data_IF_783218960904
#
_entry.id   IF_783218960904
#
_cell.length_a   1.000
_cell.length_b   1.000
_cell.length_c   1.000
_cell.angle_alpha   90.00
_cell.angle_beta   90.00
_cell.angle_gamma   90.00
#
_symmetry.space_group_name_H-M   'P 1'
#
loop_
_entity.id
_entity.type
_entity.pdbx_description
1 polymer ?
#
# COMPACT_ATOMS: atom_id res chain seq x y z
N UNK A 1 8.06 6.52 7.38
CA UNK A 1 7.98 5.47 7.58
C UNK A 1 8.07 4.62 6.67
N UNK A 2 8.70 4.12 6.11
CA UNK A 2 8.94 3.49 5.19
C UNK A 2 10.21 2.15 4.99
N UNK A 3 10.57 2.27 6.31
CA UNK A 3 11.71 0.89 7.05
C UNK A 3 11.21 -0.16 7.03
N UNK A 4 11.93 -1.07 6.14
CA UNK A 4 11.43 -2.27 5.38
C UNK A 4 11.18 -2.65 3.73
N UNK A 5 10.49 -1.15 3.63
CA UNK A 5 10.66 -1.31 1.76
C UNK A 5 11.45 -0.97 1.29
N UNK A 6 12.09 -1.49 0.37
CA UNK A 6 13.28 -1.08 -0.04
C UNK A 6 13.20 0.68 -1.30
N UNK A 7 12.22 0.84 -1.17
CA UNK A 7 12.38 2.09 -2.28
C UNK A 7 11.11 3.21 -1.73
N UNK A 8 10.84 2.82 -0.33
CA UNK A 8 9.83 3.77 -0.15
C UNK A 8 9.90 5.49 -0.10
N UNK A 9 11.19 5.75 -0.01
CA UNK A 9 11.24 7.21 -0.92
C UNK A 9 11.04 7.51 -1.97
N UNK A 10 10.30 6.81 -2.86
CA UNK A 10 9.38 7.42 -4.10
C UNK A 10 8.06 8.10 -3.26
N UNK A 11 7.19 7.01 -2.74
CA UNK A 11 6.23 7.70 -1.65
C UNK A 11 6.84 9.03 -0.68
N UNK A 12 8.02 8.82 -0.45
CA UNK A 12 7.84 10.71 0.15
C UNK A 12 8.57 11.52 -0.72
N UNK A 13 8.73 11.13 -1.62
CA UNK A 13 9.19 12.23 -3.08
C UNK A 13 7.77 12.75 -3.57
N UNK A 14 6.93 12.12 -3.24
CA UNK A 14 5.49 12.40 -3.78
C UNK A 14 4.80 13.06 -2.54
N UNK A 15 4.75 12.56 -1.49
CA UNK A 15 3.86 12.78 -0.59
C UNK A 15 4.34 13.74 0.48
N UNK A 16 5.78 13.84 0.90
CA UNK A 16 6.65 14.25 1.86
C UNK A 16 6.96 13.56 2.65
N UNK A 17 8.13 14.04 3.74
CA UNK A 17 8.09 13.29 4.86
C UNK A 17 7.55 12.65 5.56
N UNK A 18 6.58 13.38 6.07
CA UNK A 18 5.63 13.00 6.70
C UNK A 18 4.37 11.86 5.99
N UNK A 19 4.91 11.62 4.96
CA UNK A 19 3.78 10.86 4.12
C UNK A 19 3.20 9.16 5.46
N UNK A 20 2.27 8.67 5.42
CA UNK A 20 1.86 7.65 5.79
C UNK A 20 0.69 7.11 4.77
N UNK A 21 0.46 5.65 5.37
CA UNK A 21 -1.03 5.23 4.97
C UNK A 21 -2.15 5.18 6.05
N UNK A 22 -2.49 6.38 7.02
CA UNK A 22 -3.30 6.04 7.74
C UNK A 22 -4.73 6.97 6.64
N UNK A 23 -5.50 6.47 7.10
CA UNK A 23 -6.79 6.69 6.21
C UNK A 23 -6.97 6.33 4.84
N UNK A 24 -5.78 5.44 4.14
CA UNK A 24 -5.49 4.92 2.98
C UNK A 24 -6.16 3.60 3.34
N UNK A 25 -6.82 3.35 1.81
CA UNK A 25 -7.91 2.14 1.53
C UNK A 25 -7.17 0.86 0.71
N UNK A 26 -7.14 -0.13 1.30
CA UNK A 26 -6.22 -1.80 0.92
C UNK A 26 -7.80 -1.53 -0.18
N UNK A 27 -7.86 -1.75 -1.42
CA UNK A 27 -8.65 -2.65 -2.21
C UNK A 27 -8.45 -3.29 -2.34
N UNK A 28 -7.04 -4.09 -2.84
CA UNK A 28 -6.96 -5.64 -2.51
C UNK A 28 -5.70 -6.35 -2.52
N UNK A 29 -5.68 -7.23 -2.05
CA UNK A 29 -5.15 -8.21 -0.95
C UNK A 29 -4.61 -9.60 -2.16
N UNK A 30 -3.04 -9.87 -2.74
CA UNK A 30 -3.16 -11.15 -3.31
C UNK A 30 -2.18 -11.71 -2.61
N UNK A 31 -2.06 -13.04 -2.15
CA UNK A 31 -0.99 -13.75 -1.19
C UNK A 31 -0.96 -15.22 -2.19
N UNK A 32 0.28 -15.46 -2.66
CA UNK A 32 0.31 -16.77 -3.69
C UNK A 32 1.31 -17.53 -2.19
N UNK A 33 1.20 -17.74 -1.23
CA UNK A 33 1.99 -18.36 -0.09
C UNK A 33 2.88 -19.82 -0.37
N UNK A 34 2.61 -20.77 -1.41
CA UNK A 34 3.11 -21.34 -2.14
C UNK A 34 4.27 -21.10 -2.88
N UNK A 35 3.99 -19.70 -3.47
CA UNK A 35 5.37 -18.65 -4.10
C UNK A 35 6.17 -17.93 -3.06
N UNK A 36 5.59 -17.67 -2.28
CA UNK A 36 6.13 -17.24 -0.92
C UNK A 36 5.92 -15.26 -1.41
N UNK A 37 4.93 -15.37 -1.91
CA UNK A 37 4.42 -13.50 -2.46
C UNK A 37 3.37 -13.40 -1.84
N UNK A 38 3.19 -12.09 -1.73
CA UNK A 38 1.87 -11.51 -1.45
C UNK A 38 2.33 -9.50 -2.16
N UNK A 39 1.07 -9.29 -2.44
CA UNK A 39 0.91 -7.87 -2.94
C UNK A 39 -0.07 -6.96 -2.47
N UNK A 40 -0.04 -6.04 -1.99
CA UNK A 40 -1.08 -5.13 -1.07
C UNK A 40 -1.41 -3.92 -2.64
N UNK A 41 -2.42 -3.54 -2.53
CA UNK A 41 -2.37 -2.49 -3.41
C UNK A 41 -3.49 -1.69 -2.81
N UNK A 42 -3.32 -0.54 -2.52
CA UNK A 42 -3.62 0.66 -1.79
C UNK A 42 -3.73 2.11 -2.41
N UNK A 43 -4.87 2.39 -2.14
CA UNK A 43 -5.67 3.56 -2.46
C UNK A 43 -4.94 4.99 -1.26
N UNK A 44 -3.87 5.69 -1.87
CA UNK A 44 -3.55 6.67 -0.80
C UNK A 44 -4.43 8.07 -0.49
N UNK A 45 -5.25 7.83 0.54
CA UNK A 45 -5.64 9.08 0.75
C UNK A 45 -4.67 10.01 1.53
N UNK A 46 -4.12 10.59 1.08
CA UNK A 46 -3.46 11.77 1.84
C UNK A 46 -2.97 13.13 0.55
N UNK A 47 -2.59 13.88 0.39
CA UNK A 47 -2.36 15.09 -0.57
C UNK A 47 -0.77 14.88 -1.52
N UNK A 48 -1.22 14.92 -2.16
CA UNK A 48 0.14 14.76 -2.86
C UNK A 48 0.95 16.25 -3.02
N UNK A 49 2.21 16.39 -2.54
CA UNK A 49 2.93 17.72 -2.13
C UNK A 49 3.72 18.04 -3.35
N UNK A 50 4.72 16.49 -3.76
CA UNK A 50 5.67 16.66 -5.66
C UNK A 50 4.93 15.75 -6.13
N UNK A 51 3.98 16.24 -6.98
CA UNK A 51 3.15 15.24 -8.22
C UNK A 51 4.81 15.34 -9.12
N UNK A 52 4.61 13.99 -10.05
CA UNK A 52 5.77 13.66 -11.04
C UNK A 52 5.20 14.38 -11.55
N UNK A 53 6.36 15.02 -12.67
CA UNK A 53 5.56 15.89 -13.76
C UNK A 53 4.94 15.22 -15.18
N UNK A 54 4.87 13.94 -14.99
CA UNK A 54 4.22 13.49 -16.13
C UNK A 54 2.58 12.61 -15.84
N UNK A 55 2.38 13.16 -14.32
CA UNK A 55 1.21 12.73 -13.75
C UNK A 55 0.05 14.41 -14.24
N UNK A 56 -0.90 13.43 -15.16
CA UNK A 56 -2.23 14.58 -15.85
C UNK A 56 -2.90 15.13 -14.77
N UNK A 57 -4.25 15.70 -14.92
CA UNK A 57 -5.46 15.82 -13.76
C UNK A 57 -5.61 14.14 -12.91
N UNK A 58 -5.50 14.31 -11.82
CA UNK A 58 -5.46 12.87 -10.66
C UNK A 58 -6.69 13.84 -9.55
N UNK A 59 -7.18 12.37 -9.00
CA UNK A 59 -8.30 12.94 -7.90
C UNK A 59 -7.31 11.82 -6.40
N UNK A 60 -6.87 10.82 -7.15
CA UNK A 60 -6.44 9.36 -5.97
C UNK A 60 -4.91 9.20 -6.25
N UNK A 61 -4.25 8.49 -5.62
CA UNK A 61 -2.87 7.52 -5.93
C UNK A 61 -2.57 6.29 -5.80
N UNK A 62 -2.57 5.16 -7.19
CA UNK A 62 -2.31 3.72 -6.39
C UNK A 62 -0.77 3.58 -6.37
N UNK A 63 -0.82 2.88 -4.98
CA UNK A 63 0.23 2.64 -4.83
C UNK A 63 0.62 0.28 -4.74
N UNK A 64 1.39 0.02 -5.50
CA UNK A 64 0.93 -1.39 -5.22
C UNK A 64 2.55 -1.50 -4.58
N UNK A 65 2.46 -2.72 -3.34
CA UNK A 65 3.75 -2.88 -2.59
C UNK A 65 3.55 -4.45 -2.98
N UNK A 66 4.58 -4.95 -3.50
CA UNK A 66 4.86 -6.56 -3.40
C UNK A 66 5.62 -6.94 -2.10
N UNK A 67 5.76 -7.67 -1.70
CA UNK A 67 6.75 -9.00 -0.43
C UNK A 67 6.74 -10.07 -1.02
N UNK A 68 8.22 -10.67 -1.01
CA UNK A 68 8.68 -11.95 -0.72
C UNK A 68 9.38 -12.43 -0.05
N UNK A 69 9.95 -13.75 -0.18
CA UNK A 69 10.08 -14.28 0.91
C UNK A 69 9.41 -14.51 1.95
N UNK A 70 7.77 -14.46 1.77
CA UNK A 70 7.01 -14.48 2.92
C UNK A 70 6.89 -15.93 3.70
N UNK A 71 6.97 -15.68 5.06
CA UNK A 71 6.80 -17.03 5.98
C UNK A 71 5.74 -16.97 6.71
N UNK A 72 4.58 -16.26 6.87
CA UNK A 72 3.80 -16.14 7.76
C UNK A 72 2.47 -14.81 7.11
N UNK A 73 1.19 -15.43 6.69
CA UNK A 73 0.57 -14.18 6.55
C UNK A 73 -0.57 -14.74 7.81
N UNK A 74 -1.50 -13.50 8.21
CA UNK A 74 -2.56 -13.86 9.05
C UNK A 74 -3.04 -12.97 8.99
N UNK A 75 -4.44 -12.76 8.22
CA UNK A 75 -5.82 -11.39 8.60
C UNK A 75 -6.95 -12.01 8.78
N UNK A 76 -7.55 -11.16 9.42
CA UNK A 76 -8.70 -11.02 9.98
C UNK A 76 -9.48 -10.02 8.93
N UNK A 77 -10.20 -9.96 7.92
CA UNK A 77 -10.96 -9.40 6.85
C UNK A 77 -12.58 -9.49 6.95
N UNK A 78 -13.15 -8.70 7.66
CA UNK A 78 -14.63 -9.21 7.73
C UNK A 78 -15.87 -7.78 7.03
N UNK A 79 -14.60 -6.14 7.08
CA UNK A 79 -15.93 -5.28 6.70
C UNK A 79 -14.95 -4.63 5.46
N UNK A 80 -15.36 -4.57 4.64
CA UNK A 80 -15.21 -3.42 3.89
C UNK A 80 -15.80 -2.10 3.47
N UNK A 81 -15.09 -0.74 3.07
CA UNK A 81 -13.73 -0.61 3.08
C UNK A 81 -13.07 -1.15 4.06
N UNK A 82 -11.62 -1.67 3.82
CA UNK A 82 -10.10 -1.63 4.40
C UNK A 82 -9.61 -0.37 4.70
N UNK A 83 -10.03 0.66 5.43
CA UNK A 83 -9.36 1.47 5.48
C UNK A 83 -8.42 1.99 6.85
N UNK A 84 -7.56 1.98 6.57
CA UNK A 84 -6.06 2.18 7.55
C UNK A 84 -6.54 2.92 8.78
N UNK A 85 -5.92 2.29 10.24
CA UNK A 85 -6.30 3.19 11.05
C UNK A 85 -4.45 3.06 11.19
N UNK A 86 -4.27 2.33 11.20
CA UNK A 86 -2.26 1.92 11.99
C UNK A 86 -1.72 0.69 11.18
N UNK A 87 -0.14 1.28 10.81
CA UNK A 87 0.55 0.66 9.76
C UNK A 87 1.96 0.86 10.70
N UNK A 88 2.56 -0.56 10.75
CA UNK A 88 4.10 -0.76 11.34
C UNK A 88 4.59 -1.98 10.72
N UNK A 89 5.57 -1.43 10.75
CA UNK A 89 6.79 -2.65 10.13
C UNK A 89 8.12 -2.61 10.70
N UNK A 90 8.26 -3.96 11.55
CA UNK A 90 9.33 -4.12 12.64
C UNK A 90 10.72 -5.16 11.79
N UNK A 91 11.58 -5.26 12.00
CA UNK A 91 12.55 -6.10 11.92
C UNK A 91 13.22 -6.80 13.05
N UNK A 92 12.71 -8.67 13.01
CA UNK A 92 13.12 -9.20 14.17
C UNK A 92 13.42 -10.91 14.00
N UNK A 93 14.19 -11.62 14.26
CA UNK A 93 14.86 -12.69 13.39
C UNK A 93 14.85 -12.45 12.13
N UNK A 94 16.06 -11.86 11.71
CA UNK A 94 15.75 -11.96 10.20
C UNK A 94 14.52 -11.51 9.39
N UNK A 95 13.48 -11.37 9.78
CA UNK A 95 12.64 -11.05 8.97
C UNK A 95 11.80 -9.66 9.26
N UNK A 96 11.12 -9.21 8.05
CA UNK A 96 10.59 -7.83 8.06
C UNK A 96 9.13 -8.35 8.81
N UNK A 97 8.29 -7.67 9.87
CA UNK A 97 7.15 -8.03 10.06
C UNK A 97 6.07 -6.53 9.51
N UNK A 98 5.34 -6.30 8.88
CA UNK A 98 4.07 -5.89 8.83
C UNK A 98 3.00 -6.27 9.29
N UNK A 99 2.27 -5.47 10.21
CA UNK A 99 1.28 -4.87 10.69
C UNK A 99 0.24 -4.05 10.38
N UNK A 100 -1.17 -4.42 9.70
CA UNK A 100 -2.05 -3.17 9.24
C UNK A 100 -3.03 -3.39 10.13
N UNK A 101 -3.59 -2.55 10.66
CA UNK A 101 -5.08 -2.61 11.50
C UNK A 101 -6.02 -1.47 10.44
N UNK A 102 -7.19 -1.77 10.60
CA UNK A 102 -8.48 -0.80 9.96
C UNK A 102 -8.90 -0.41 10.86
N UNK A 103 -9.72 0.93 10.55
CA UNK A 103 -10.44 1.38 11.42
C UNK A 103 -11.74 1.00 12.21
N UNK A 104 -11.75 -0.58 11.66
CA UNK A 104 -12.76 -1.33 12.00
C UNK A 104 -12.19 -2.68 12.82
N UNK A 105 -11.01 -2.58 13.60
CA UNK A 105 -10.39 -3.44 13.66
C UNK A 105 -10.09 -5.06 13.30
N UNK A 106 -10.40 -5.25 12.20
CA UNK A 106 -9.34 -5.78 10.88
C UNK A 106 -8.25 -5.63 10.92
N UNK A 107 -7.32 -6.81 10.34
CA UNK A 107 -5.56 -7.01 10.26
C UNK A 107 -5.36 -7.39 9.11
N UNK A 108 -4.01 -7.27 8.67
CA UNK A 108 -3.53 -7.74 7.98
C UNK A 108 -2.10 -8.09 8.53
N UNK A 109 -1.48 -9.01 8.87
CA UNK A 109 -0.03 -9.12 9.17
C UNK A 109 0.51 -10.05 8.18
N UNK A 110 2.01 -9.59 8.24
CA UNK A 110 2.49 -10.53 7.02
C UNK A 110 3.95 -10.67 7.65
N UNK A 111 4.95 -11.84 7.72
CA UNK A 111 6.10 -11.91 7.81
C UNK A 111 7.14 -12.33 6.46
N UNK A 112 8.01 -11.07 6.29
CA UNK A 112 8.47 -11.66 4.88
C UNK A 112 10.56 -11.15 4.92
N UNK A 113 10.83 -11.44 3.42
CA UNK A 113 12.24 -10.87 3.50
C UNK A 113 12.36 -9.93 3.15
N UNK A 114 11.89 -9.53 2.05
CA UNK A 114 11.75 -8.31 1.38
C UNK A 114 10.43 -7.86 0.83
N UNK A 115 10.17 -6.42 0.89
CA UNK A 115 9.34 -5.54 -0.06
C UNK A 115 9.70 -4.26 -0.57
N UNK A 116 8.76 -3.98 -1.74
CA UNK A 116 9.22 -2.95 -2.38
C UNK A 116 8.21 -2.50 -3.18
N UNK A 117 7.82 -1.09 -3.30
CA UNK A 117 7.08 -0.57 -4.06
C UNK A 117 7.04 -0.94 -5.95
N UNK A 118 6.56 -1.63 -6.34
CA UNK A 118 5.86 -1.41 -7.45
C UNK A 118 5.35 -0.68 -8.29
N UNK A 119 5.00 -0.17 -7.79
CA UNK A 119 3.54 1.08 -8.86
C UNK A 119 3.35 1.94 -8.27
N UNK A 120 3.07 3.16 -8.69
CA UNK A 120 2.78 4.61 -8.04
C UNK A 120 2.07 5.01 -9.31
N UNK A 121 0.97 5.56 -9.44
CA UNK A 121 0.10 5.52 -10.38
C UNK A 121 -1.10 6.67 -9.87
N UNK A 122 -1.31 7.77 -10.65
CA UNK A 122 -2.22 8.76 -10.49
C UNK A 122 -3.58 8.14 -11.52
N UNK A 123 -4.67 8.33 -10.44
CA UNK A 123 -6.53 8.00 -10.77
C UNK A 123 -7.35 9.13 -11.19
N UNK A 124 -7.92 9.15 -11.88
CA UNK A 124 -8.65 9.68 -11.96
C UNK A 124 -9.80 8.89 -12.13
N UNK A 125 -11.54 9.90 -11.72
CA UNK A 125 -12.36 9.32 -12.04
C UNK A 125 -13.01 9.65 -13.55
N UNK A 126 -13.33 8.20 -14.33
CA UNK A 126 -13.89 8.03 -15.65
C UNK A 126 -15.10 8.04 -15.88
N UNK A 127 -15.75 9.25 -15.90
CA UNK A 127 -17.51 9.39 -15.88
C UNK A 127 -18.60 8.22 -16.96
N UNK A 128 -17.33 7.60 -18.06
CA UNK A 128 -18.01 6.69 -19.42
C UNK A 128 -18.03 5.44 -18.48
N UNK A 129 -17.35 5.05 -17.45
CA UNK A 129 -17.09 3.67 -16.88
C UNK A 129 -17.20 3.96 -15.32
N UNK A 130 -18.03 4.55 -14.92
CA UNK A 130 -17.89 5.12 -13.75
C UNK A 130 -17.17 4.50 -12.55
N UNK A 131 -15.79 4.62 -12.79
CA UNK A 131 -14.55 3.83 -12.15
C UNK A 131 -13.11 5.19 -11.80
N UNK A 132 -12.45 4.21 -11.09
CA UNK A 132 -11.01 5.14 -11.11
C UNK A 132 -10.06 4.52 -12.02
N UNK A 133 -9.65 5.52 -12.91
CA UNK A 133 -8.61 4.80 -14.38
C UNK A 133 -7.37 5.14 -13.74
N UNK A 134 -6.04 4.34 -14.05
CA UNK A 134 -4.94 5.36 -14.19
C UNK A 134 -4.46 6.06 -15.53
N UNK A 135 -4.15 7.36 -15.45
CA UNK A 135 -4.21 8.22 -15.84
C UNK A 135 -2.40 8.74 -15.83
N UNK A 136 -1.80 8.62 -17.24
CA UNK A 136 -0.61 8.76 -18.08
C UNK A 136 -0.15 10.03 -18.71
#
# INVERSE_FOLDING_TARGET
>A
MTNGIENGFILTNIFGDDFNFVNSEVEYSRSEIMAGRMSLDIIVNQNVKYPPNKWKEWEKVYVKIDFWGIKEISSKVYRLPFIISKISVVYKQNLYEINIQSKNNDFIKCKFILSRIQNVKPLAYNEKNKKFEICE
#
